data_IF_207273294365
#
_entry.id   IF_207273294365
#
_cell.length_a   1.000
_cell.length_b   1.000
_cell.length_c   1.000
_cell.angle_alpha   90.00
_cell.angle_beta   90.00
_cell.angle_gamma   90.00
#
_symmetry.space_group_name_H-M   'P 1'
#
loop_
_entity.id
_entity.type
_entity.pdbx_description
1 polymer ?
#
# COMPACT_ATOMS: atom_id res chain seq x y z
N UNK A 1 -13.01 25.99 -9.08
CA UNK A 1 -13.63 24.29 -8.30
C UNK A 1 -12.47 23.65 -8.22
N UNK A 2 -12.05 23.03 -6.98
CA UNK A 2 -11.44 21.98 -6.88
C UNK A 2 -12.43 21.04 -6.33
N UNK A 3 -12.48 19.91 -7.17
CA UNK A 3 -13.28 19.05 -7.64
C UNK A 3 -11.88 17.48 -6.84
N UNK A 4 -13.15 17.01 -5.54
CA UNK A 4 -12.68 15.44 -4.77
C UNK A 4 -12.91 14.22 -6.04
N UNK A 5 -12.82 13.52 -5.89
CA UNK A 5 -12.61 12.18 -6.34
C UNK A 5 -12.65 11.01 -5.57
N UNK A 6 -13.68 10.26 -6.07
CA UNK A 6 -13.40 8.97 -5.11
C UNK A 6 -14.46 8.23 -6.65
N UNK A 7 -13.15 7.40 -6.93
CA UNK A 7 -13.47 6.30 -7.68
C UNK A 7 -13.57 4.89 -7.20
N UNK A 8 -14.01 4.06 -7.87
CA UNK A 8 -13.52 2.68 -8.21
C UNK A 8 -13.60 1.54 -9.22
N UNK A 9 -12.38 1.08 -9.27
CA UNK A 9 -12.00 0.86 -10.73
C UNK A 9 -11.99 -0.67 -10.93
N UNK A 10 -13.43 -0.66 -11.86
CA UNK A 10 -13.86 -1.58 -12.31
C UNK A 10 -13.26 -2.49 -13.64
N UNK A 11 -12.79 -3.20 -13.19
CA UNK A 11 -12.06 -4.16 -14.47
C UNK A 11 -11.75 -5.56 -14.13
N UNK A 12 -11.93 -6.66 -15.16
CA UNK A 12 -11.78 -7.87 -14.90
C UNK A 12 -10.58 -8.39 -14.71
N UNK A 13 -10.24 -8.96 -13.32
CA UNK A 13 -9.03 -8.91 -13.10
C UNK A 13 -8.12 -10.79 -12.96
N UNK A 14 -9.08 -11.56 -14.54
CA UNK A 14 -8.93 -12.70 -14.82
C UNK A 14 -7.67 -12.46 -15.40
N UNK A 15 -7.12 -11.71 -16.22
CA UNK A 15 -5.71 -11.71 -16.89
C UNK A 15 -4.25 -11.31 -15.83
N UNK A 16 -4.82 -10.76 -14.35
CA UNK A 16 -3.92 -10.39 -13.29
C UNK A 16 -3.74 -11.69 -12.63
N UNK A 17 -4.84 -12.19 -12.12
CA UNK A 17 -4.90 -13.31 -11.50
C UNK A 17 -4.12 -14.58 -12.18
N UNK A 18 -4.22 -14.52 -13.74
CA UNK A 18 -3.43 -15.71 -14.66
C UNK A 18 -1.73 -15.70 -14.72
N UNK A 19 -1.15 -14.72 -14.05
CA UNK A 19 -0.04 -14.64 -14.05
C UNK A 19 0.45 -15.48 -12.52
N UNK A 20 1.35 -16.42 -12.19
CA UNK A 20 1.96 -16.67 -10.93
C UNK A 20 1.85 -15.55 -10.03
N UNK A 21 1.37 -15.86 -8.63
CA UNK A 21 1.86 -14.43 -7.74
C UNK A 21 3.23 -14.43 -7.81
N UNK A 22 4.48 -15.47 -7.91
CA UNK A 22 5.68 -15.23 -7.20
C UNK A 22 6.38 -14.63 -8.81
N UNK A 23 6.24 -14.47 -9.77
CA UNK A 23 6.61 -14.31 -11.56
C UNK A 23 6.91 -13.03 -11.13
N UNK A 24 6.43 -11.86 -10.48
CA UNK A 24 6.67 -10.46 -10.37
C UNK A 24 6.69 -9.99 -8.65
N UNK A 25 7.22 -8.93 -8.85
CA UNK A 25 7.26 -7.77 -7.36
C UNK A 25 5.57 -7.97 -7.50
N UNK A 26 4.57 -7.80 -8.38
CA UNK A 26 3.29 -7.14 -7.63
C UNK A 26 2.45 -7.99 -7.68
N UNK A 27 2.14 -7.83 -6.07
CA UNK A 27 1.37 -8.72 -5.28
C UNK A 27 -0.09 -8.51 -5.08
N UNK A 28 -0.66 -7.16 -5.58
CA UNK A 28 -2.13 -7.00 -5.94
C UNK A 28 -2.63 -7.71 -6.82
N UNK A 29 -2.80 -9.25 -6.99
CA UNK A 29 -3.25 -10.42 -7.61
C UNK A 29 -4.57 -10.58 -7.05
N UNK A 30 -5.50 -10.13 -6.44
CA UNK A 30 -6.52 -10.86 -5.68
C UNK A 30 -7.87 -10.63 -6.36
N UNK A 31 -9.10 -10.85 -5.95
CA UNK A 31 -10.33 -10.94 -6.98
C UNK A 31 -10.82 -9.71 -5.97
N UNK A 32 -10.64 -8.48 -6.59
CA UNK A 32 -10.74 -7.41 -5.22
C UNK A 32 -10.39 -5.82 -6.80
N UNK A 33 -11.39 -5.01 -6.29
CA UNK A 33 -11.23 -3.45 -6.95
C UNK A 33 -10.45 -2.81 -6.86
N UNK A 34 -9.55 -1.98 -7.33
CA UNK A 34 -9.21 -0.57 -6.84
C UNK A 34 -10.19 0.79 -6.08
N UNK A 35 -9.69 1.01 -5.19
CA UNK A 35 -10.56 2.30 -4.56
C UNK A 35 -9.35 3.53 -4.44
N UNK A 36 -9.76 4.66 -5.32
CA UNK A 36 -8.92 5.48 -5.91
C UNK A 36 -9.55 6.80 -4.72
N UNK A 37 -9.09 7.39 -3.96
CA UNK A 37 -9.22 8.99 -3.42
C UNK A 37 -8.21 10.09 -3.51
N UNK A 38 -8.85 10.76 -4.16
CA UNK A 38 -8.18 12.31 -4.39
C UNK A 38 -9.15 13.28 -3.98
N UNK A 39 -8.37 13.82 -2.70
CA UNK A 39 -9.43 14.93 -2.10
C UNK A 39 -8.73 16.50 -2.01
N UNK A 40 -9.66 17.20 -2.92
CA UNK A 40 -8.37 18.21 -3.41
C UNK A 40 -9.12 19.44 -2.51
N UNK A 41 -8.38 20.35 -1.61
CA UNK A 41 -8.50 21.42 -1.24
C UNK A 41 -7.76 22.54 -1.47
N UNK A 42 -7.80 24.03 -1.55
CA UNK A 42 -7.29 24.67 -1.60
C UNK A 42 -6.59 25.61 -0.10
N UNK A 43 -6.31 25.52 0.98
CA UNK A 43 -5.74 26.10 1.62
C UNK A 43 -5.12 24.76 2.70
N UNK A 44 -4.11 25.21 2.85
CA UNK A 44 -3.15 24.14 3.86
C UNK A 44 -3.57 23.87 5.28
N UNK A 45 -4.98 25.16 5.88
CA UNK A 45 -5.01 24.45 6.94
C UNK A 45 -5.90 23.34 7.15
N UNK A 46 -6.05 23.14 6.00
CA UNK A 46 -7.32 21.97 6.19
C UNK A 46 -6.93 20.31 5.92
N UNK A 47 -5.30 20.41 5.72
CA UNK A 47 -4.35 18.97 5.85
C UNK A 47 -4.92 18.48 6.67
N UNK A 48 -4.56 18.94 8.02
CA UNK A 48 -5.04 17.68 9.34
C UNK A 48 -6.62 17.39 9.25
N UNK A 49 -7.49 17.77 8.79
CA UNK A 49 -8.92 17.33 8.49
C UNK A 49 -9.03 16.69 7.20
N UNK A 50 -8.96 16.54 6.18
CA UNK A 50 -8.31 16.11 5.28
C UNK A 50 -8.23 14.71 5.15
N UNK A 51 -6.69 14.76 5.64
CA UNK A 51 -6.21 13.30 5.75
C UNK A 51 -6.80 12.17 7.06
N UNK A 52 -7.24 13.20 8.13
CA UNK A 52 -7.91 12.48 9.41
C UNK A 52 -9.64 11.96 8.35
N UNK A 53 -10.09 12.36 7.76
CA UNK A 53 -11.44 12.31 6.81
C UNK A 53 -10.96 10.67 5.82
N UNK A 54 -9.95 11.48 5.13
CA UNK A 54 -9.33 9.99 3.84
C UNK A 54 -9.43 8.95 4.32
N UNK A 55 -8.31 8.65 6.05
CA UNK A 55 -7.83 7.38 6.76
C UNK A 55 -9.21 6.85 7.25
N UNK A 56 -10.44 7.48 7.72
CA UNK A 56 -11.68 7.42 8.26
C UNK A 56 -12.49 6.33 7.04
N UNK A 57 -12.36 7.31 6.04
CA UNK A 57 -13.43 6.62 5.08
C UNK A 57 -12.52 5.85 4.61
N UNK A 58 -10.96 5.32 4.13
CA UNK A 58 -10.32 4.12 3.53
C UNK A 58 -10.43 3.38 4.87
N UNK A 59 -10.84 3.66 5.83
CA UNK A 59 -10.92 2.29 7.51
C UNK A 59 -12.44 1.72 6.95
N UNK A 60 -13.23 2.59 6.82
CA UNK A 60 -14.69 2.46 6.57
C UNK A 60 -14.33 1.21 5.48
N UNK A 61 -13.80 1.64 4.24
CA UNK A 61 -14.50 0.74 3.02
C UNK A 61 -13.21 -0.08 2.94
N UNK A 62 -12.04 -0.28 3.46
CA UNK A 62 -11.41 -1.85 3.73
C UNK A 62 -11.70 -3.20 4.99
N UNK A 63 -12.45 -2.08 5.52
CA UNK A 63 -13.37 -3.08 6.95
C UNK A 63 -14.68 -3.22 6.71
N UNK A 64 -15.42 -2.45 5.95
CA UNK A 64 -16.75 -2.88 5.81
C UNK A 64 -17.18 -3.49 4.20
N UNK A 65 -16.51 -2.85 3.58
CA UNK A 65 -16.87 -3.59 1.80
C UNK A 65 -15.53 -4.20 1.30
N UNK A 66 -14.62 -4.41 2.19
CA UNK A 66 -13.21 -5.09 1.72
C UNK A 66 -12.93 -6.42 2.29
N UNK A 67 -11.26 -6.32 2.48
CA UNK A 67 -11.13 -7.44 2.57
C UNK A 67 -11.06 -7.71 4.37
N UNK A 68 -11.68 -8.86 4.62
CA UNK A 68 -11.90 -9.43 5.97
C UNK A 68 -10.73 -10.12 6.26
N UNK A 69 -9.98 -10.03 7.56
CA UNK A 69 -9.03 -10.82 8.37
C UNK A 69 -7.43 -10.65 8.09
N UNK A 70 -6.97 -11.53 8.57
CA UNK A 70 -5.28 -11.50 8.09
C UNK A 70 -4.93 -12.14 7.70
N UNK A 71 -4.28 -11.37 6.30
CA UNK A 71 -3.74 -11.72 5.21
C UNK A 71 -2.90 -13.15 5.51
N UNK A 72 -3.27 -14.40 5.09
CA UNK A 72 -2.05 -15.64 4.91
C UNK A 72 -1.27 -15.34 3.80
N UNK A 73 0.15 -16.33 4.78
CA UNK A 73 1.20 -16.37 3.44
C UNK A 73 0.35 -16.94 2.29
N UNK A 74 1.10 -16.08 1.10
CA UNK A 74 0.47 -16.42 -0.24
C UNK A 74 -0.86 -15.60 -0.79
N UNK A 75 -1.32 -14.87 0.14
CA UNK A 75 -2.73 -14.52 -0.36
C UNK A 75 -2.14 -12.85 -1.15
N UNK A 76 -2.98 -12.37 -2.19
CA UNK A 76 -2.47 -11.06 -3.16
C UNK A 76 -2.12 -9.85 -1.65
N UNK A 77 -1.60 -8.74 -1.86
CA UNK A 77 -1.59 -7.74 -1.22
C UNK A 77 -3.26 -6.93 -1.41
N UNK A 78 -3.73 -6.23 -0.96
CA UNK A 78 -4.59 -5.44 -1.14
C UNK A 78 -4.71 -3.63 -1.70
N UNK A 79 -2.93 -3.66 -1.64
CA UNK A 79 -2.07 -2.08 -1.74
C UNK A 79 -1.79 -2.41 -3.08
N UNK A 80 -2.63 -0.85 -3.99
CA UNK A 80 -1.39 -0.42 -4.95
C UNK A 80 -0.49 0.24 -5.24
N UNK A 81 1.03 0.17 -4.65
CA UNK A 81 1.91 0.97 -4.27
C UNK A 81 2.07 2.15 -5.00
N UNK A 82 1.66 2.20 -5.97
CA UNK A 82 1.72 3.51 -7.37
C UNK A 82 0.88 5.16 -6.45
N UNK A 83 -0.54 4.40 -6.00
CA UNK A 83 -1.48 5.23 -6.04
C UNK A 83 -1.54 5.56 -4.59
N UNK A 84 -0.45 4.72 -3.73
CA UNK A 84 -0.54 4.84 -1.85
C UNK A 84 0.59 6.64 -1.56
N UNK A 85 -0.19 6.70 -1.07
CA UNK A 85 0.25 8.17 -0.44
C UNK A 85 0.69 8.36 0.89
N UNK A 86 0.46 7.40 1.96
CA UNK A 86 1.19 7.42 3.33
C UNK A 86 2.30 5.45 3.22
N UNK A 87 3.23 5.79 4.03
CA UNK A 87 3.82 5.00 3.89
C UNK A 87 3.32 3.35 4.65
N UNK A 88 3.65 2.91 3.92
CA UNK A 88 3.03 1.08 4.01
C UNK A 88 4.09 0.47 5.00
N UNK A 89 3.92 -0.61 5.76
CA UNK A 89 5.03 -1.39 6.10
C UNK A 89 4.91 -2.24 4.28
N UNK A 90 6.31 -2.51 4.41
CA UNK A 90 6.94 -3.75 2.92
C UNK A 90 6.24 -4.74 2.65
N UNK A 91 5.72 -5.46 4.01
CA UNK A 91 5.01 -6.67 3.71
C UNK A 91 3.66 -6.44 3.62
N UNK A 92 2.96 -5.11 3.55
CA UNK A 92 1.72 -4.49 3.54
C UNK A 92 1.77 -4.59 1.89
N UNK A 93 2.73 -3.83 1.76
CA UNK A 93 2.70 -3.16 0.59
C UNK A 93 3.11 -4.31 -0.16
N UNK A 94 4.26 -5.56 -0.24
CA UNK A 94 4.75 -6.20 -1.20
C UNK A 94 4.53 -7.79 -1.16
N UNK A 95 3.90 -8.08 -0.08
CA UNK A 95 3.69 -9.27 0.29
C UNK A 95 4.67 -10.20 1.07
N UNK A 96 4.57 -11.77 0.39
CA UNK A 96 5.78 -12.56 0.63
C UNK A 96 6.82 -12.29 -0.37
N UNK A 97 6.57 -10.86 -1.18
CA UNK A 97 7.98 -10.91 -2.52
C UNK A 97 8.74 -10.04 -1.16
N UNK A 98 8.53 -9.09 -0.48
CA UNK A 98 9.29 -8.62 0.16
C UNK A 98 10.60 -9.19 0.83
N UNK A 99 10.41 -10.66 0.75
CA UNK A 99 11.67 -11.15 1.13
C UNK A 99 12.74 -11.49 -0.06
N UNK A 100 12.46 -11.80 -0.77
CA UNK A 100 13.28 -11.29 -2.13
C UNK A 100 13.32 -10.09 -2.86
N UNK A 101 12.59 -9.35 -2.44
CA UNK A 101 12.88 -7.72 -2.61
C UNK A 101 14.38 -7.11 -1.82
N UNK A 102 14.18 -7.73 -0.54
CA UNK A 102 15.18 -7.24 0.67
C UNK A 102 16.57 -8.22 0.12
N UNK A 103 16.56 -8.99 -0.53
CA UNK A 103 17.88 -9.69 -1.04
C UNK A 103 18.25 -9.38 -2.22
N UNK A 104 17.68 -8.54 -3.07
CA UNK A 104 17.86 -7.74 -4.04
C UNK A 104 18.35 -6.23 -3.66
N UNK A 105 17.51 -5.71 -2.61
CA UNK A 105 18.24 -4.65 -2.32
C UNK A 105 19.33 -4.56 -1.53
N UNK A 106 19.82 -5.82 -0.88
CA UNK A 106 21.00 -5.92 -0.32
C UNK A 106 22.08 -6.31 -1.05
N UNK A 107 21.85 -6.45 -2.73
CA UNK A 107 22.54 -7.29 -3.42
C UNK A 107 22.93 -5.77 -4.18
N UNK A 108 21.93 -4.93 -4.46
CA UNK A 108 22.42 -3.67 -5.63
C UNK A 108 22.25 -2.43 -5.18
N UNK A 109 21.94 -2.00 -3.71
CA UNK A 109 21.86 -1.00 -2.82
C UNK A 109 22.42 -1.06 -1.22
N UNK A 110 23.32 -1.81 -1.32
CA UNK A 110 24.11 -2.31 0.76
C UNK A 110 23.84 -0.70 1.51
N UNK A 111 24.67 0.11 0.66
CA UNK A 111 24.46 1.26 1.24
C UNK A 111 23.11 1.95 1.62
N UNK A 112 22.07 1.56 0.32
CA UNK A 112 20.45 1.81 0.99
C UNK A 112 20.61 3.64 0.37
N UNK A 113 21.32 4.32 -0.34
CA UNK A 113 21.18 4.93 -1.55
C UNK A 113 19.91 5.70 -2.03
N UNK A 114 19.21 4.34 -2.05
CA UNK A 114 18.12 4.43 -2.84
C UNK A 114 16.31 4.57 -1.38
N UNK A 115 16.68 5.62 -0.65
CA UNK A 115 15.22 4.96 0.21
C UNK A 115 14.33 5.61 -0.02
N UNK A 116 12.74 5.54 0.28
CA UNK A 116 11.80 6.82 0.26
C UNK A 116 10.85 5.92 0.85
N UNK A 117 9.28 6.02 0.90
CA UNK A 117 8.49 5.77 1.77
C UNK A 117 7.68 4.33 1.27
N UNK A 118 8.23 3.71 0.85
CA UNK A 118 7.75 1.75 1.09
C UNK A 118 9.11 1.42 0.85
N UNK A 119 10.41 1.92 2.19
CA UNK A 119 11.58 0.90 1.88
C UNK A 119 11.33 -0.39 2.00
N UNK A 120 12.04 -1.21 1.49
CA UNK A 120 12.27 -2.59 1.39
C UNK A 120 13.10 -3.34 2.37
N UNK A 121 13.71 -2.19 3.21
CA UNK A 121 15.20 -2.46 4.19
C UNK A 121 14.16 -2.62 5.89
N UNK A 122 14.42 -3.13 6.29
CA UNK A 122 13.95 -2.79 7.67
C UNK A 122 14.95 -3.40 8.45
N UNK A 123 15.74 -2.24 8.83
CA UNK A 123 17.12 -2.63 9.79
C UNK A 123 16.96 -3.14 10.95
N UNK A 124 17.86 -3.64 11.56
CA UNK A 124 17.63 -4.65 12.88
C UNK A 124 17.51 -3.85 14.27
N UNK A 125 15.67 -4.15 14.20
CA UNK A 125 15.45 -4.08 16.05
C UNK A 125 15.69 -2.74 16.51
N UNK A 126 14.40 -1.55 16.34
CA UNK A 126 14.80 -0.85 17.43
C UNK A 126 13.93 0.43 16.42
N UNK A 127 11.86 0.21 16.74
CA UNK A 127 11.21 1.28 16.70
C UNK A 127 10.49 0.91 17.74
N UNK A 128 11.43 1.26 19.67
CA UNK A 128 10.86 1.37 21.05
C UNK A 128 11.17 2.87 20.95
N UNK A 129 10.02 4.09 20.53
CA UNK A 129 10.20 5.55 21.14
C UNK A 129 8.65 5.54 20.78
N UNK A 130 7.87 5.93 21.63
CA UNK A 130 8.00 6.36 22.94
C UNK A 130 6.51 7.11 22.76
N UNK A 131 5.62 7.16 23.97
CA UNK A 131 4.67 7.81 24.72
C UNK A 131 4.87 9.55 24.46
N UNK A 132 3.98 10.22 24.18
CA UNK A 132 3.55 10.85 24.48
C UNK A 132 2.06 11.33 24.13
#
# INVERSE_FOLDING_TARGET
MTKSVLAFEFFPTTAIQATPHDATAFANRGKHYIAVMALMYDNASHDAKVRAFKRELFNYITTTCGYHGKRAPGDPAPFYVNLEHESLAPEDAFGDHVKRLRELKHRYDPENVFYKWNCIIVEPGTSTSGQA
#
